data_IF_053614800945
#
_entry.id   IF_053614800945
#
_cell.length_a   1.000
_cell.length_b   1.000
_cell.length_c   1.000
_cell.angle_alpha   90.00
_cell.angle_beta   90.00
_cell.angle_gamma   90.00
#
_symmetry.space_group_name_H-M   'P 1'
#
loop_
_entity.id
_entity.type
_entity.pdbx_description
1 polymer ?
#
# COMPACT_ATOMS: atom_id res chain seq x y z
N UNK A 1 8.34 10.26 -13.20
CA UNK A 1 6.83 9.85 -14.49
C UNK A 1 7.43 8.64 -14.82
N UNK A 2 8.50 7.30 -14.59
CA UNK A 2 8.75 6.30 -14.55
C UNK A 2 8.20 5.18 -13.74
N UNK A 3 8.03 5.91 -12.41
CA UNK A 3 6.93 4.87 -11.16
C UNK A 3 5.95 4.38 -11.09
N UNK A 4 5.41 3.57 -11.26
CA UNK A 4 3.99 2.91 -10.74
C UNK A 4 3.64 3.17 -9.18
N UNK A 5 3.59 4.10 -8.28
CA UNK A 5 3.74 3.93 -6.87
C UNK A 5 1.95 3.14 -6.29
N UNK A 6 2.28 1.75 -5.77
CA UNK A 6 0.94 0.94 -5.30
C UNK A 6 1.06 0.82 -4.02
N UNK A 7 -0.02 0.89 -3.74
CA UNK A 7 -0.18 0.43 -1.93
C UNK A 7 -1.55 -0.57 -1.58
N UNK A 8 -1.70 -1.14 -0.64
CA UNK A 8 -2.71 -1.68 0.08
C UNK A 8 -3.51 -1.04 0.75
N UNK A 9 -5.00 -1.17 0.37
CA UNK A 9 -5.98 -0.73 1.72
C UNK A 9 -6.71 -1.76 2.30
N UNK A 10 -6.80 -1.92 3.35
CA UNK A 10 -7.07 -3.38 4.19
C UNK A 10 -8.76 -2.63 4.88
N UNK A 11 -10.14 -2.91 4.18
CA UNK A 11 -11.90 -2.70 4.73
C UNK A 11 -12.01 -3.41 5.27
N UNK A 12 -12.16 -2.32 6.70
CA UNK A 12 -13.10 -3.58 7.51
C UNK A 12 -14.76 -2.51 7.76
N UNK A 13 -15.55 -3.11 8.30
CA UNK A 13 -17.07 -3.13 9.07
C UNK A 13 -16.23 -2.03 9.43
N UNK A 14 -17.48 -0.88 10.21
CA UNK A 14 -17.44 0.34 11.23
C UNK A 14 -17.07 -0.11 12.62
N UNK A 15 -16.29 0.73 13.60
CA UNK A 15 -15.94 0.41 14.76
C UNK A 15 -17.64 0.07 15.76
N UNK A 16 -17.00 -0.72 16.14
CA UNK A 16 -18.51 -1.43 17.28
C UNK A 16 -18.90 -0.14 17.76
N UNK A 17 -18.16 0.76 18.23
CA UNK A 17 -18.69 2.30 18.71
C UNK A 17 -19.50 2.72 18.24
N UNK A 18 -19.78 2.69 16.36
CA UNK A 18 -20.66 3.29 15.70
C UNK A 18 -21.34 2.50 15.18
N UNK A 19 -22.59 3.17 15.06
CA UNK A 19 -23.90 2.75 14.51
C UNK A 19 -24.34 3.10 12.93
N UNK A 20 -24.17 2.12 12.20
CA UNK A 20 -24.05 1.93 10.78
C UNK A 20 -25.47 3.19 10.24
N UNK A 21 -26.35 3.47 11.11
CA UNK A 21 -27.31 4.03 10.68
C UNK A 21 -26.98 6.11 11.16
N UNK A 22 -25.98 6.21 11.42
CA UNK A 22 -25.33 7.57 11.80
C UNK A 22 -24.21 7.75 11.35
N UNK A 23 -23.52 6.77 10.45
CA UNK A 23 -22.78 7.20 9.33
C UNK A 23 -23.20 8.38 8.24
N UNK A 24 -22.34 9.30 7.83
CA UNK A 24 -22.59 10.14 6.83
C UNK A 24 -22.74 10.08 5.93
N UNK A 25 -23.07 8.58 5.22
CA UNK A 25 -22.92 7.94 4.10
C UNK A 25 -24.74 7.95 3.49
N UNK A 26 -24.51 7.80 2.19
CA UNK A 26 -26.44 7.99 1.71
C UNK A 26 -26.71 6.64 2.19
N UNK A 27 -28.09 6.15 2.27
CA UNK A 27 -29.28 5.27 2.53
C UNK A 27 -28.91 4.14 2.41
N UNK A 28 -28.93 4.02 0.42
CA UNK A 28 -28.33 2.95 -0.25
C UNK A 28 -26.62 2.22 0.34
N UNK A 29 -25.66 3.14 0.80
CA UNK A 29 -24.45 2.80 1.03
C UNK A 29 -24.46 1.81 2.27
N UNK A 30 -25.60 2.43 3.40
CA UNK A 30 -25.96 1.95 4.44
C UNK A 30 -26.23 0.54 4.52
N UNK A 31 -27.46 0.38 3.78
CA UNK A 31 -28.13 -0.54 3.47
C UNK A 31 -26.93 -2.06 2.77
N UNK A 32 -26.00 -1.79 2.31
CA UNK A 32 -25.44 -2.26 1.71
C UNK A 32 -24.37 -3.02 3.12
N UNK A 33 -23.62 -2.08 3.10
CA UNK A 33 -22.73 -1.95 5.17
C UNK A 33 -23.64 -3.16 6.04
N UNK A 34 -25.28 -2.83 6.20
CA UNK A 34 -26.27 -3.42 6.83
C UNK A 34 -25.77 -4.89 6.13
N UNK A 35 -26.19 -5.11 5.43
CA UNK A 35 -26.18 -6.27 4.40
C UNK A 35 -24.93 -6.82 5.04
N UNK A 36 -23.49 -6.24 4.51
CA UNK A 36 -22.11 -7.36 4.73
C UNK A 36 -22.19 -6.96 6.07
N UNK A 37 -22.31 -6.38 7.45
CA UNK A 37 -22.24 -6.82 8.64
C UNK A 37 -22.94 -8.12 9.07
N UNK A 38 -24.03 -8.48 8.41
CA UNK A 38 -24.76 -9.66 8.94
C UNK A 38 -23.67 -11.11 7.98
N UNK A 39 -22.61 -10.92 7.32
CA UNK A 39 -21.54 -12.22 7.06
C UNK A 39 -20.85 -12.52 7.44
N UNK A 40 -20.31 -13.72 7.46
CA UNK A 40 -18.87 -14.08 7.97
C UNK A 40 -18.18 -12.80 7.50
N UNK A 41 -16.96 -12.80 8.72
CA UNK A 41 -15.50 -12.62 8.52
C UNK A 41 -14.80 -13.39 7.27
N UNK A 42 -14.46 -12.77 6.06
CA UNK A 42 -13.59 -14.06 5.13
C UNK A 42 -12.08 -13.60 5.19
N UNK A 43 -11.37 -12.46 5.91
CA UNK A 43 -9.85 -11.88 5.92
C UNK A 43 -10.08 -11.81 7.11
N UNK A 44 -8.86 -11.91 7.86
CA UNK A 44 -8.10 -11.12 9.08
C UNK A 44 -7.21 -10.51 8.68
N UNK A 45 -6.99 -9.52 9.04
CA UNK A 45 -5.59 -7.78 9.05
C UNK A 45 -5.58 -7.62 10.40
N UNK A 46 -4.30 -7.15 10.36
CA UNK A 46 -3.53 -6.76 11.36
C UNK A 46 -4.39 -5.58 11.97
N UNK A 47 -4.45 -4.61 10.71
CA UNK A 47 -4.89 -3.28 10.99
C UNK A 47 -5.87 -2.66 10.06
N UNK A 48 -7.33 -3.04 9.62
CA UNK A 48 -8.03 -2.96 8.75
C UNK A 48 -8.42 -1.42 9.07
N UNK A 49 -8.73 -0.64 8.57
CA UNK A 49 -9.20 0.77 8.08
C UNK A 49 -10.87 0.65 8.01
N UNK A 50 -11.18 1.07 9.25
CA UNK A 50 -12.59 0.71 9.40
C UNK A 50 -13.84 1.98 8.61
N UNK A 51 -14.93 1.21 8.24
CA UNK A 51 -15.73 2.75 7.71
C UNK A 51 -15.87 3.28 8.31
N UNK A 52 -16.17 4.71 8.23
CA UNK A 52 -16.85 5.49 9.53
C UNK A 52 -15.80 5.95 10.18
N UNK A 53 -14.38 5.74 10.18
CA UNK A 53 -13.35 6.51 10.99
C UNK A 53 -13.25 7.96 10.96
N UNK A 54 -13.03 9.06 11.50
CA UNK A 54 -12.52 9.92 11.35
C UNK A 54 -11.60 10.28 10.21
N UNK A 55 -11.23 10.96 9.63
CA UNK A 55 -10.81 11.29 8.39
C UNK A 55 -8.82 11.55 9.07
N UNK A 56 -9.03 12.47 10.06
CA UNK A 56 -7.86 12.22 10.78
C UNK A 56 -6.90 10.66 10.95
N UNK A 57 -8.23 9.56 11.38
CA UNK A 57 -7.78 8.10 11.63
C UNK A 57 -7.98 7.35 10.31
N UNK A 58 -8.28 8.18 9.63
CA UNK A 58 -8.06 7.14 7.95
C UNK A 58 -7.06 7.82 6.98
N UNK A 59 -6.09 5.74 7.79
CA UNK A 59 -5.16 5.50 6.77
C UNK A 59 -4.60 6.07 5.12
N UNK A 60 -5.98 5.65 4.87
CA UNK A 60 -6.41 6.02 3.37
C UNK A 60 -5.81 7.49 2.92
N UNK A 61 -6.59 8.70 3.46
CA UNK A 61 -6.45 9.87 3.12
C UNK A 61 -5.09 10.33 3.92
N UNK A 62 -4.77 10.00 5.23
CA UNK A 62 -3.10 10.23 6.29
C UNK A 62 -2.30 10.14 4.78
N UNK A 63 -2.27 9.14 4.24
CA UNK A 63 -1.07 8.25 3.58
C UNK A 63 -0.99 9.37 1.98
N UNK A 64 -2.45 9.43 1.12
CA UNK A 64 -2.05 9.95 0.28
C UNK A 64 -2.10 11.28 0.46
N UNK A 65 -2.44 12.01 1.75
CA UNK A 65 -1.67 13.69 1.85
C UNK A 65 -0.14 13.44 1.87
N UNK A 66 0.38 12.52 2.67
CA UNK A 66 1.50 12.48 2.89
C UNK A 66 2.47 12.26 1.43
N UNK A 67 1.87 11.61 0.62
CA UNK A 67 2.50 11.81 -0.47
C UNK A 67 2.14 12.44 -1.29
N UNK A 68 1.09 13.12 -1.77
CA UNK A 68 0.85 14.17 -2.29
C UNK A 68 1.55 15.11 -2.12
N UNK A 69 2.18 15.41 -0.80
CA UNK A 69 3.10 16.59 -0.19
C UNK A 69 4.20 16.33 -0.48
N UNK A 70 4.59 15.31 -0.41
CA UNK A 70 5.89 14.85 -0.97
C UNK A 70 6.15 15.04 -2.60
N UNK A 71 5.07 14.46 -3.12
CA UNK A 71 4.92 15.40 -4.59
C UNK A 71 4.92 16.78 -5.03
N UNK A 72 4.41 17.50 -4.24
CA UNK A 72 4.40 18.65 -3.93
C UNK A 72 5.93 19.53 -4.06
N UNK A 73 6.73 18.93 -2.80
CA UNK A 73 7.85 18.91 -2.23
C UNK A 73 9.10 19.18 -3.61
N UNK A 74 8.74 18.14 -4.32
CA UNK A 74 9.60 17.78 -5.20
C UNK A 74 9.06 17.98 -6.78
N UNK A 75 7.96 18.74 -6.74
CA UNK A 75 7.86 19.63 -8.00
C UNK A 75 8.46 21.04 -7.59
N UNK A 76 8.63 21.27 -6.72
CA UNK A 76 9.04 23.29 -6.04
C UNK A 76 11.01 22.79 -6.21
N UNK A 77 11.39 21.61 -5.97
CA UNK A 77 13.07 21.08 -6.09
C UNK A 77 13.16 21.04 -7.76
N UNK A 78 12.30 20.95 -8.52
CA UNK A 78 12.23 20.78 -10.07
C UNK A 78 12.11 19.24 -10.39
N UNK A 79 12.23 18.72 -9.28
CA UNK A 79 12.63 17.30 -10.06
C UNK A 79 11.10 16.34 -10.55
N UNK A 80 9.94 17.34 -10.40
CA UNK A 80 8.92 16.91 -10.73
C UNK A 80 8.24 17.95 -11.72
N UNK A 81 7.65 18.20 -13.03
CA UNK A 81 7.20 19.36 -13.51
C UNK A 81 5.96 19.51 -12.94
N UNK A 82 5.77 21.12 -12.75
CA UNK A 82 4.69 21.76 -12.47
C UNK A 82 3.27 20.67 -11.96
N UNK A 83 3.17 20.58 -13.60
CA UNK A 83 1.31 19.96 -14.21
C UNK A 83 1.89 18.67 -14.05
N UNK A 84 2.55 17.63 -13.74
CA UNK A 84 2.92 16.38 -13.34
C UNK A 84 1.71 16.05 -12.33
N UNK A 85 1.35 14.72 -12.81
CA UNK A 85 0.79 13.89 -11.66
C UNK A 85 1.38 12.75 -11.66
N UNK A 86 1.62 12.29 -10.44
CA UNK A 86 2.46 10.94 -10.32
C UNK A 86 1.18 9.79 -10.09
N UNK A 87 1.08 8.52 -10.66
CA UNK A 87 0.40 7.43 -10.61
C UNK A 87 -0.09 6.97 -9.27
N UNK A 88 -0.96 6.21 -8.88
CA UNK A 88 -0.82 5.67 -7.51
C UNK A 88 -2.15 4.53 -7.97
N UNK A 89 -1.94 3.16 -7.76
CA UNK A 89 -2.71 2.22 -7.63
C UNK A 89 -3.44 1.61 -6.42
N UNK A 90 -4.02 2.03 -5.68
CA UNK A 90 -4.71 1.48 -4.75
C UNK A 90 -5.57 0.23 -4.74
N UNK A 91 -5.21 -0.84 -4.53
CA UNK A 91 -5.50 -2.54 -3.94
C UNK A 91 -6.38 -2.29 -2.50
N UNK A 92 -8.15 -2.51 -2.97
CA UNK A 92 -8.93 -2.54 -1.69
C UNK A 92 -9.18 -3.76 -1.53
N UNK A 93 -8.86 -4.97 -0.50
CA UNK A 93 -9.09 -6.01 -0.10
C UNK A 93 -10.44 -5.26 1.40
N UNK A 94 -11.25 -6.76 0.92
CA UNK A 94 -12.59 -6.59 2.21
C UNK A 94 -12.57 -7.69 3.09
N UNK A 95 -12.92 -7.66 4.36
CA UNK A 95 -13.12 -8.46 5.46
C UNK A 95 -14.18 -9.00 5.09
N UNK A 96 -15.14 -8.73 4.71
CA UNK A 96 -16.68 -9.50 4.34
C UNK A 96 -16.53 -9.36 2.30
N UNK A 97 -17.34 -10.36 1.84
CA UNK A 97 -17.77 -10.27 0.38
C UNK A 97 -18.87 -9.05 0.16
N UNK A 98 -19.62 -8.69 1.39
CA UNK A 98 -20.37 -7.92 0.61
C UNK A 98 -20.18 -6.49 0.89
N UNK A 99 -18.50 -6.11 1.36
CA UNK A 99 -18.14 -4.80 1.71
C UNK A 99 -17.53 -4.08 -0.50
N UNK A 100 -17.21 -5.39 -0.85
CA UNK A 100 -16.87 -5.37 -1.88
C UNK A 100 -17.49 -4.31 -3.25
N UNK A 101 -19.37 -3.93 -3.38
CA UNK A 101 -19.70 -2.94 -4.18
C UNK A 101 -19.85 -1.49 -3.92
N UNK A 102 -19.18 -1.71 -2.09
CA UNK A 102 -19.29 -0.29 -1.82
C UNK A 102 -17.54 -0.01 -1.65
N UNK A 103 -16.49 -0.47 -1.65
CA UNK A 103 -14.94 -0.30 -1.53
C UNK A 103 -15.00 0.50 -1.80
N UNK A 104 -14.72 1.02 -3.06
CA UNK A 104 -14.41 1.97 -4.18
C UNK A 104 -15.14 3.59 -3.90
N UNK A 105 -16.56 3.20 -3.77
CA UNK A 105 -17.32 4.72 -3.31
C UNK A 105 -16.88 5.04 -1.87
N UNK A 106 -16.48 4.28 -0.92
CA UNK A 106 -16.16 4.16 0.65
C UNK A 106 -14.67 5.39 0.18
N UNK A 107 -13.85 4.87 -0.70
CA UNK A 107 -12.66 5.40 -0.87
C UNK A 107 -13.41 7.00 -1.48
N UNK A 108 -13.48 6.60 -2.33
CA UNK A 108 -13.94 8.36 -3.12
C UNK A 108 -15.07 9.24 -2.18
N UNK A 109 -15.53 8.85 -1.09
CA UNK A 109 -16.68 9.55 -0.19
C UNK A 109 -15.41 10.37 0.57
N UNK A 110 -14.87 9.17 1.20
CA UNK A 110 -13.62 9.54 1.96
C UNK A 110 -12.89 10.85 1.56
N UNK A 111 -12.51 10.90 0.76
CA UNK A 111 -11.53 11.77 0.04
C UNK A 111 -12.30 13.14 -0.24
N UNK A 112 -13.53 12.78 -0.97
CA UNK A 112 -14.81 14.34 -0.66
C UNK A 112 -14.83 14.97 0.58
N UNK A 113 -14.78 14.42 1.42
CA UNK A 113 -14.57 14.75 3.17
C UNK A 113 -13.52 15.95 3.19
N UNK A 114 -12.40 15.73 2.60
CA UNK A 114 -10.73 16.25 2.97
C UNK A 114 -11.47 17.81 2.59
N UNK A 115 -11.01 18.47 3.52
CA UNK A 115 -11.17 20.25 3.48
C UNK A 115 -10.17 20.61 2.09
N UNK A 116 -10.45 21.80 1.37
CA UNK A 116 -9.96 22.06 0.26
C UNK A 116 -8.56 22.39 0.29
N UNK A 117 -7.63 23.04 1.21
CA UNK A 117 -6.43 22.61 1.49
C UNK A 117 -5.45 21.88 1.67
N UNK A 118 -6.74 20.90 2.06
CA UNK A 118 -5.66 19.02 2.01
C UNK A 118 -6.03 18.65 1.48
N UNK A 119 -6.88 18.39 0.06
CA UNK A 119 -7.45 17.38 -1.20
C UNK A 119 -5.76 17.56 -1.89
N UNK A 120 -5.97 16.29 -2.20
CA UNK A 120 -5.05 15.64 -3.06
C UNK A 120 -5.04 16.00 -4.24
N UNK A 121 -3.70 16.94 -4.87
CA UNK A 121 -3.62 17.84 -5.79
C UNK A 121 -2.51 17.34 -7.16
N UNK A 122 -1.63 16.76 -6.87
CA UNK A 122 -0.47 15.91 -7.54
C UNK A 122 -0.80 14.66 -7.91
N UNK A 123 -1.32 13.79 -7.44
CA UNK A 123 -1.28 12.17 -7.80
C UNK A 123 -2.93 11.99 -8.63
N UNK A 124 -2.86 11.15 -9.45
CA UNK A 124 -3.53 10.05 -9.68
C UNK A 124 -3.74 9.20 -9.25
N UNK A 125 -5.25 8.81 -8.64
CA UNK A 125 -5.44 7.35 -8.00
C UNK A 125 -6.16 6.66 -8.85
N UNK A 126 -5.94 5.60 -8.50
CA UNK A 126 -6.39 4.12 -9.87
C UNK A 126 -7.16 3.06 -8.22
N UNK A 127 -8.73 3.18 -8.28
CA UNK A 127 -8.89 2.06 -7.12
C UNK A 127 -9.29 0.58 -7.63
N UNK A 128 -8.84 -0.31 -7.45
CA UNK A 128 -8.58 -1.68 -7.83
C UNK A 128 -9.68 -2.47 -6.73
N UNK A 129 -10.62 -2.75 -6.58
CA UNK A 129 -11.13 -3.78 -5.44
C UNK A 129 -11.38 -5.39 -6.43
N UNK A 130 -11.47 -6.06 -6.01
CA UNK A 130 -11.65 -7.81 -6.61
C UNK A 130 -12.67 -7.39 -7.66
N UNK A 131 -13.77 -6.85 -8.15
CA UNK A 131 -14.55 -6.24 -9.15
C UNK A 131 -13.44 -6.03 -9.96
N UNK A 132 -12.91 -5.02 -9.93
CA UNK A 132 -11.73 -4.51 -10.74
C UNK A 132 -10.98 -5.49 -11.48
N UNK A 133 -10.16 -6.24 -10.57
CA UNK A 133 -9.42 -6.93 -11.08
C UNK A 133 -9.90 -8.39 -11.89
N UNK A 134 -11.08 -8.93 -11.24
CA UNK A 134 -11.83 -9.64 -12.02
C UNK A 134 -11.64 -8.84 -13.42
N UNK A 135 -12.27 -8.00 -13.80
CA UNK A 135 -12.68 -7.49 -14.93
C UNK A 135 -11.28 -7.35 -15.71
N UNK A 136 -10.26 -7.25 -15.41
CA UNK A 136 -9.07 -7.11 -15.82
C UNK A 136 -8.69 -8.41 -16.59
N UNK A 137 -8.88 -10.10 -15.34
CA UNK A 137 -8.90 -11.01 -16.08
C UNK A 137 -9.41 -11.47 -16.81
N UNK A 138 -10.72 -11.57 -16.89
CA UNK A 138 -11.92 -11.52 -17.68
C UNK A 138 -11.87 -10.97 -19.28
N UNK A 139 -11.36 -9.35 -18.92
CA UNK A 139 -11.51 -8.89 -20.08
C UNK A 139 -9.78 -8.80 -21.04
N UNK A 140 -8.43 -8.59 -20.54
CA UNK A 140 -7.51 -8.65 -20.57
C UNK A 140 -6.72 -9.51 -20.54
N UNK A 141 -6.27 -10.64 -19.43
CA UNK A 141 -5.77 -11.63 -19.06
C UNK A 141 -6.49 -12.90 -19.80
N UNK A 142 -7.09 -13.23 -19.82
CA UNK A 142 -7.29 -14.84 -20.67
C UNK A 142 -7.66 -14.40 -21.75
N UNK A 143 -8.32 -13.19 -22.47
CA UNK A 143 -7.74 -13.29 -24.12
C UNK A 143 -6.10 -13.20 -24.32
N UNK A 144 -5.30 -12.79 -23.52
CA UNK A 144 -4.10 -12.56 -23.98
C UNK A 144 -3.28 -14.16 -23.60
N UNK A 145 -4.09 -15.11 -22.93
CA UNK A 145 -3.45 -16.52 -22.78
C UNK A 145 -3.75 -17.16 -23.75
N UNK A 146 -5.45 -17.52 -24.22
CA UNK A 146 -5.79 -17.80 -25.85
C UNK A 146 -4.93 -17.80 -26.06
N UNK A 147 -4.63 -16.59 -27.02
CA UNK A 147 -3.76 -15.97 -27.70
C UNK A 147 -1.90 -17.04 -27.94
N UNK A 148 -1.86 -17.40 -26.66
CA UNK A 148 -0.36 -18.16 -27.05
C UNK A 148 -0.35 -19.63 -26.46
N UNK A 149 -1.75 -19.74 -26.49
CA UNK A 149 -2.43 -21.35 -26.74
C UNK A 149 -2.57 -22.12 -24.97
N UNK A 150 -2.73 -21.10 -23.51
CA UNK A 150 -2.88 -21.60 -22.47
C UNK A 150 -4.18 -21.91 -22.38
N UNK A 151 -4.37 -22.85 -21.86
CA UNK A 151 -6.17 -23.51 -21.80
C UNK A 151 -6.65 -23.56 -20.49
N UNK A 152 -5.91 -23.02 -18.94
CA UNK A 152 -6.19 -23.22 -18.04
C UNK A 152 -6.42 -21.48 -17.30
N UNK A 153 -7.11 -20.79 -18.30
CA UNK A 153 -7.05 -19.28 -18.00
C UNK A 153 -8.39 -19.06 -16.47
N UNK A 154 -8.69 -20.20 -16.79
CA UNK A 154 -9.72 -20.07 -15.03
C UNK A 154 -8.83 -19.44 -13.66
N UNK A 155 -8.07 -20.44 -13.62
CA UNK A 155 -6.91 -20.54 -12.65
C UNK A 155 -6.20 -18.82 -12.51
N UNK A 156 -6.49 -17.57 -13.54
CA UNK A 156 -5.84 -16.73 -12.91
C UNK A 156 -6.75 -16.10 -11.93
N UNK A 157 -7.87 -16.12 -12.03
CA UNK A 157 -8.46 -15.35 -10.32
C UNK A 157 -7.99 -15.93 -9.47
N UNK A 158 -7.00 -17.03 -9.34
CA UNK A 158 -6.43 -17.62 -8.09
C UNK A 158 -5.29 -17.25 -7.69
N UNK A 159 -4.58 -16.39 -8.88
CA UNK A 159 -3.38 -15.43 -8.64
C UNK A 159 -3.87 -14.36 -8.59
N UNK A 160 -4.32 -13.88 -9.51
CA UNK A 160 -4.47 -12.06 -9.90
C UNK A 160 -5.53 -11.69 -9.24
N UNK A 161 -5.33 -10.77 -8.34
CA UNK A 161 -6.48 -10.17 -7.82
C UNK A 161 -6.13 -9.77 -6.43
N UNK A 162 -7.26 -9.16 -5.31
CA UNK A 162 -6.28 -8.49 -4.51
C UNK A 162 -7.35 -8.65 -3.00
N UNK A 163 -7.84 -9.77 -3.17
CA UNK A 163 -9.06 -10.27 -2.02
C UNK A 163 -8.44 -12.34 -1.66
N UNK A 164 -8.14 -12.40 0.14
CA UNK A 164 -8.06 -13.63 0.61
C UNK A 164 -6.58 -13.56 0.70
N UNK A 165 -6.36 -14.71 0.35
CA UNK A 165 -4.46 -14.55 1.28
C UNK A 165 -3.32 -13.60 0.18
N UNK A 166 -2.37 -12.82 1.25
CA UNK A 166 -1.65 -12.20 1.18
C UNK A 166 -0.83 -12.18 -0.27
N UNK A 167 -0.42 -13.44 -0.74
CA UNK A 167 -0.21 -13.79 -1.73
C UNK A 167 -0.48 -13.20 -2.94
N UNK A 168 -2.20 -13.63 -3.05
CA UNK A 168 -2.73 -13.14 -4.26
C UNK A 168 -2.78 -11.11 -4.20
N UNK A 169 -2.78 -10.81 -3.45
CA UNK A 169 -2.79 -9.39 -3.43
C UNK A 169 -1.50 -8.62 -3.74
N UNK A 170 -0.43 -9.43 -3.30
CA UNK A 170 0.88 -8.96 -3.71
C UNK A 170 1.03 -9.42 -4.89
N UNK A 171 0.58 -10.74 -5.77
CA UNK A 171 1.27 -10.33 -7.07
C UNK A 171 0.47 -9.68 -8.15
N UNK A 172 -1.10 -9.35 -7.63
CA UNK A 172 -1.94 -8.20 -8.27
C UNK A 172 -0.45 -6.79 -8.14
N UNK A 173 0.07 -6.44 -7.08
CA UNK A 173 0.11 -5.44 -7.15
C UNK A 173 1.81 -5.27 -7.61
N UNK A 174 2.34 -6.65 -8.00
CA UNK A 174 3.70 -6.53 -8.95
C UNK A 174 3.08 -6.70 -10.54
N UNK A 175 2.09 -7.69 -11.06
CA UNK A 175 1.69 -7.47 -12.48
C UNK A 175 0.77 -6.67 -12.61
N UNK A 176 0.13 -5.69 -12.10
CA UNK A 176 -0.44 -4.12 -12.65
C UNK A 176 0.60 -3.38 -13.27
N UNK A 177 2.00 -3.12 -13.13
CA UNK A 177 2.95 -2.90 -13.42
C UNK A 177 2.61 -3.18 -15.19
N UNK A 178 3.28 -4.47 -15.19
CA UNK A 178 2.80 -4.95 -16.83
C UNK A 178 1.78 -4.32 -17.29
N UNK A 179 0.72 -4.76 -17.36
CA UNK A 179 -0.66 -4.35 -18.01
C UNK A 179 -0.42 -2.39 -17.80
N UNK A 180 -0.06 -1.78 -16.98
CA UNK A 180 -0.06 -0.44 -16.94
C UNK A 180 0.88 0.14 -18.19
N UNK A 181 2.32 -0.23 -18.36
CA UNK A 181 3.11 -0.33 -18.80
C UNK A 181 2.60 -0.78 -20.53
N UNK A 182 2.28 -1.91 -20.77
CA UNK A 182 1.53 -2.51 -22.16
C UNK A 182 0.80 -1.71 -22.27
N UNK A 183 -0.45 -1.40 -21.92
CA UNK A 183 -1.51 -0.81 -22.58
C UNK A 183 -1.53 0.96 -22.19
N UNK A 184 -1.71 2.00 -21.25
CA UNK A 184 -1.56 2.62 -20.59
C UNK A 184 -0.38 3.88 -20.62
N UNK A 185 0.71 3.29 -20.28
CA UNK A 185 2.09 4.54 -20.32
C UNK A 185 3.22 3.55 -20.58
N UNK A 186 3.77 3.79 -21.71
CA UNK A 186 5.24 2.54 -21.72
C UNK A 186 5.92 3.12 -21.08
N UNK A 187 6.29 4.34 -20.67
CA UNK A 187 7.25 5.21 -20.04
C UNK A 187 7.06 4.70 -18.63
N UNK A 188 6.35 4.27 -17.81
CA UNK A 188 6.12 3.72 -16.56
C UNK A 188 6.69 2.52 -16.38
N UNK A 189 7.59 2.60 -15.93
CA UNK A 189 8.64 0.49 -16.13
C UNK A 189 8.92 0.53 -14.81
N UNK A 190 8.71 0.81 -13.51
CA UNK A 190 8.78 0.22 -12.40
C UNK A 190 7.37 0.23 -11.46
N UNK A 191 7.53 -0.20 -10.09
CA UNK A 191 6.53 -0.45 -9.56
C UNK A 191 7.10 0.36 -7.69
N UNK A 192 6.32 1.14 -7.09
CA UNK A 192 6.84 0.75 -5.94
C UNK A 192 5.90 0.92 -5.19
N UNK A 193 5.61 0.19 -4.15
CA UNK A 193 5.18 -0.39 -2.87
C UNK A 193 5.19 0.39 -1.68
N UNK A 194 4.16 0.90 -0.92
CA UNK A 194 4.35 1.65 0.41
C UNK A 194 2.84 1.06 0.76
N UNK A 195 3.13 1.01 2.20
CA UNK A 195 2.12 0.62 3.26
C UNK A 195 1.89 2.26 3.24
N UNK A 196 0.02 2.08 3.56
CA UNK A 196 -0.63 3.28 2.93
C UNK A 196 -0.55 4.45 4.40
N UNK A 197 -0.13 3.88 5.09
CA UNK A 197 0.28 4.96 6.54
C UNK A 197 1.42 5.58 6.79
N UNK A 198 2.78 4.86 5.80
CA UNK A 198 3.77 5.00 5.53
C UNK A 198 3.65 6.66 4.80
N UNK A 199 4.92 7.94 5.14
CA UNK A 199 5.20 8.94 4.64
C UNK A 199 6.36 9.06 4.14
N UNK A 200 6.67 10.00 3.51
CA UNK A 200 8.12 10.81 2.98
C UNK A 200 8.11 12.46 3.37
N UNK A 201 8.43 12.13 4.70
CA UNK A 201 9.38 13.56 4.92
C UNK A 201 10.60 14.01 4.58
N UNK A 202 9.90 15.16 3.90
CA UNK A 202 11.39 15.28 2.83
C UNK A 202 12.50 16.10 3.59
N UNK A 203 11.80 16.98 4.64
CA UNK A 203 12.87 17.35 4.72
C UNK A 203 13.73 16.99 6.28
N UNK A 204 13.10 15.98 6.90
CA UNK A 204 13.92 14.88 7.43
C UNK A 204 15.11 14.01 6.28
N UNK A 205 14.15 13.53 5.31
CA UNK A 205 14.85 12.67 4.47
C UNK A 205 15.93 13.40 3.80
N UNK A 206 16.28 14.49 3.62
CA UNK A 206 16.96 15.10 3.02
C UNK A 206 18.41 15.44 3.57
N UNK A 207 18.17 16.16 5.30
CA UNK A 207 18.75 16.17 6.59
C UNK A 207 19.56 14.70 6.51
N UNK A 208 18.93 13.71 6.76
CA UNK A 208 19.46 12.60 7.15
C UNK A 208 20.78 11.86 5.82
N UNK A 209 19.75 12.13 4.77
CA UNK A 209 20.31 11.23 3.80
C UNK A 209 21.11 11.82 2.56
N UNK A 210 21.05 13.49 2.58
CA UNK A 210 21.16 14.13 1.83
C UNK A 210 20.35 13.93 0.08
N UNK A 211 19.23 13.46 0.30
CA UNK A 211 18.30 12.56 -0.79
C UNK A 211 16.81 13.03 -0.63
N UNK A 212 16.58 13.16 -1.59
CA UNK A 212 14.83 13.81 -1.07
C UNK A 212 14.07 12.27 -1.91
N UNK A 213 12.78 12.14 -1.58
CA UNK A 213 12.00 10.93 -1.92
C UNK A 213 12.39 10.19 -3.58
N UNK A 214 12.47 10.97 -4.47
CA UNK A 214 12.05 10.62 -5.97
C UNK A 214 14.41 10.41 -5.88
N UNK A 215 15.00 11.41 -5.49
CA UNK A 215 16.18 11.26 -5.52
C UNK A 215 16.89 9.99 -5.16
N UNK A 216 16.45 9.02 -3.87
CA UNK A 216 16.40 7.81 -3.93
C UNK A 216 16.28 6.55 -4.88
N UNK A 217 15.12 7.21 -5.12
CA UNK A 217 14.82 6.31 -6.42
C UNK A 217 15.67 6.04 -7.53
N UNK A 218 16.76 7.38 -7.96
CA UNK A 218 17.55 7.59 -8.68
C UNK A 218 19.20 6.86 -8.98
N UNK A 219 18.58 5.85 -7.58
CA UNK A 219 19.85 4.55 -7.23
C UNK A 219 20.33 3.58 -8.69
N UNK A 220 21.96 3.66 -9.04
CA UNK A 220 22.35 2.92 -10.04
C UNK A 220 22.10 1.06 -9.24
N UNK A 221 21.54 1.47 -7.79
CA UNK A 221 21.77 0.30 -7.42
C UNK A 221 19.71 -0.75 -7.52
N UNK A 222 18.95 0.37 -8.31
CA UNK A 222 18.27 -0.51 -8.34
C UNK A 222 17.51 -1.31 -9.65
N UNK A 223 17.02 -2.57 -9.17
CA UNK A 223 17.67 -3.92 -9.89
C UNK A 223 18.36 -5.10 -9.40
N UNK A 224 18.75 -4.93 -8.26
CA UNK A 224 20.57 -5.33 -7.30
C UNK A 224 20.83 -6.21 -8.57
N UNK A 225 21.97 -6.76 -9.12
CA UNK A 225 22.19 -7.99 -10.00
C UNK A 225 22.71 -9.12 -8.72
N UNK A 226 22.54 -10.35 -8.86
CA UNK A 226 22.65 -11.54 -7.65
C UNK A 226 23.51 -12.79 -8.98
N UNK A 227 23.67 -14.05 -8.32
CA UNK A 227 24.18 -14.94 -8.75
C UNK A 227 22.81 -15.63 -8.08
N UNK A 228 22.08 -16.86 -9.09
CA UNK A 228 21.97 -17.78 -8.49
C UNK A 228 21.84 -18.82 -8.06
N UNK A 229 21.26 -19.99 -7.35
CA UNK A 229 22.52 -21.11 -6.82
C UNK A 229 22.68 -21.86 -7.84
N UNK A 230 22.54 -21.67 -9.27
CA UNK A 230 23.42 -22.18 -10.20
C UNK A 230 24.40 -21.43 -10.87
N UNK A 231 25.07 -20.40 -10.16
CA UNK A 231 26.13 -19.18 -10.85
C UNK A 231 25.35 -18.33 -11.90
N UNK A 232 24.29 -18.54 -12.02
CA UNK A 232 23.51 -17.80 -13.28
C UNK A 232 23.31 -15.95 -12.85
N UNK A 233 23.58 -15.07 -13.31
CA UNK A 233 23.45 -13.89 -13.39
C UNK A 233 21.88 -13.57 -13.47
N UNK A 234 21.27 -13.11 -12.23
CA UNK A 234 20.00 -12.55 -12.31
C UNK A 234 20.11 -11.28 -11.63
N UNK A 235 19.27 -10.50 -12.03
CA UNK A 235 18.25 -8.76 -11.90
C UNK A 235 17.47 -9.15 -10.35
N UNK A 236 17.64 -8.89 -9.90
CA UNK A 236 17.00 -8.43 -8.32
C UNK A 236 15.97 -7.24 -8.28
N UNK A 237 14.65 -7.31 -8.72
CA UNK A 237 14.17 -5.97 -8.73
C UNK A 237 13.42 -5.18 -7.46
N UNK A 238 14.59 -5.35 -6.19
CA UNK A 238 14.05 -4.91 -5.12
C UNK A 238 14.93 -3.58 -4.52
N UNK A 239 13.83 -2.51 -4.34
CA UNK A 239 14.55 -1.06 -3.28
C UNK A 239 13.88 -1.95 -1.85
N UNK A 240 15.15 -2.46 -1.06
CA UNK A 240 15.12 -1.93 0.60
C UNK A 240 15.27 -0.81 0.80
N UNK A 241 14.57 -0.68 1.64
CA UNK A 241 14.68 0.88 2.16
C UNK A 241 13.73 0.65 3.50
N UNK A 242 14.11 1.57 4.69
CA UNK A 242 12.93 1.40 5.84
C UNK A 242 12.53 3.12 5.28
N UNK A 243 11.26 3.02 5.88
CA UNK A 243 10.29 4.41 5.38
C UNK A 243 9.28 4.33 6.86
N UNK A 244 9.32 5.54 7.37
CA UNK A 244 9.18 5.63 8.76
C UNK A 244 7.87 6.25 9.04
N UNK A 245 6.91 5.18 9.88
CA UNK A 245 5.32 5.52 10.20
C UNK A 245 5.68 7.29 10.23
N UNK A 246 4.54 8.16 10.50
CA UNK A 246 4.67 8.99 11.21
C UNK A 246 4.67 9.36 12.42
N UNK A 247 3.59 8.66 13.03
CA UNK A 247 3.85 8.43 14.68
C UNK A 247 5.15 8.18 15.34
N UNK A 248 5.89 7.45 14.27
CA UNK A 248 7.17 7.32 15.06
C UNK A 248 8.19 8.30 14.84
N UNK A 249 8.22 9.03 13.31
CA UNK A 249 8.73 10.35 13.07
C UNK A 249 8.21 11.60 14.33
N UNK A 250 7.09 11.54 14.73
CA UNK A 250 6.89 12.12 15.50
C UNK A 250 7.67 12.17 17.32
N UNK A 251 7.56 10.75 17.43
CA UNK A 251 7.26 10.42 18.92
C UNK A 251 9.40 10.98 18.92
N UNK A 252 10.08 10.06 17.95
CA UNK A 252 11.19 9.98 17.81
C UNK A 252 12.10 11.63 17.63
N UNK A 253 10.98 12.41 17.59
CA UNK A 253 11.50 14.07 17.52
C UNK A 253 12.34 14.69 16.16
N UNK A 254 11.87 13.85 15.26
CA UNK A 254 12.09 14.19 13.61
C UNK A 254 12.79 13.07 13.00
N UNK A 255 13.14 12.04 13.91
CA UNK A 255 14.31 11.07 13.80
C UNK A 255 13.37 10.37 12.36
N UNK A 256 14.43 10.08 10.99
CA UNK A 256 13.81 8.71 10.36
C UNK A 256 14.12 7.60 10.36
N UNK A 257 15.79 7.32 11.28
CA UNK A 257 15.97 6.15 11.46
C UNK A 257 15.99 5.98 12.81
N UNK A 258 15.10 5.40 13.94
CA UNK A 258 14.90 4.79 15.09
C UNK A 258 14.37 3.00 14.83
N UNK A 259 14.97 2.22 15.33
CA UNK A 259 13.94 1.09 15.19
C UNK A 259 12.90 1.03 16.28
N UNK A 260 11.69 0.84 15.53
CA UNK A 260 9.99 0.33 15.85
C UNK A 260 9.98 -0.38 16.84
N UNK A 261 10.60 -2.19 16.89
CA UNK A 261 10.65 -2.92 17.91
C UNK A 261 12.19 -2.66 18.28
N UNK A 262 12.19 -1.96 19.50
CA UNK A 262 13.35 -2.32 20.41
C UNK A 262 13.60 -3.54 20.84
N UNK A 263 15.12 -3.99 21.53
CA UNK A 263 15.23 -5.17 22.06
C UNK A 263 14.54 -5.49 23.41
N UNK A 264 13.76 -6.39 23.55
CA UNK A 264 13.17 -6.87 24.72
C UNK A 264 14.45 -6.34 25.65
N UNK A 265 13.92 -5.49 27.02
CA UNK A 265 14.73 -5.42 27.90
C UNK A 265 14.82 -6.58 28.93
N UNK A 266 16.37 -6.79 29.59
CA UNK A 266 16.61 -7.92 29.79
C UNK A 266 15.43 -8.34 31.27
N UNK A 267 15.05 -7.34 31.81
CA UNK A 267 14.52 -7.92 32.84
C UNK A 267 12.81 -8.68 32.40
N UNK A 268 12.51 -8.92 30.90
CA UNK A 268 11.37 -8.70 30.93
C UNK A 268 10.96 -10.64 30.49
N UNK A 269 9.56 -10.51 31.78
CA UNK A 269 9.24 -11.73 31.55
C UNK A 269 8.36 -12.51 30.45
N UNK A 270 8.67 -13.36 29.72
CA UNK A 270 7.49 -13.66 28.15
C UNK A 270 6.63 -14.31 28.47
N UNK A 271 5.65 -14.23 28.01
CA UNK A 271 4.07 -14.66 27.96
C UNK A 271 4.34 -16.61 27.72
N UNK A 272 3.35 -17.26 27.57
CA UNK A 272 3.45 -18.46 27.10
C UNK A 272 3.32 -18.44 25.74
N UNK A 273 3.19 -17.66 24.95
CA UNK A 273 3.71 -17.77 23.43
C UNK A 273 4.99 -17.21 22.59
N UNK A 274 5.21 -16.16 23.92
CA UNK A 274 6.59 -15.46 23.60
C UNK A 274 8.31 -16.43 24.03
N UNK A 275 7.15 -17.50 24.71
CA UNK A 275 8.36 -18.46 25.13
C UNK A 275 8.78 -19.57 24.05
N UNK A 276 7.97 -19.51 23.08
CA UNK A 276 7.92 -20.97 21.55
C UNK A 276 8.41 -19.78 20.44
N UNK A 277 8.07 -18.89 20.65
CA UNK A 277 7.92 -18.06 19.15
C UNK A 277 9.16 -16.76 19.65
N UNK A 278 9.17 -15.71 20.40
CA UNK A 278 9.89 -14.93 21.13
C UNK A 278 9.93 -13.93 19.80
N UNK A 279 8.62 -13.39 19.21
CA UNK A 279 9.43 -12.69 17.96
C UNK A 279 9.62 -11.19 18.02
N UNK A 280 9.69 -10.52 19.26
CA UNK A 280 10.28 -9.55 19.45
C UNK A 280 11.54 -9.51 19.44
N UNK A 281 12.30 -10.30 20.07
CA UNK A 281 13.56 -10.36 19.60
C UNK A 281 14.41 -10.38 18.15
N UNK A 282 14.09 -11.02 17.42
CA UNK A 282 14.67 -11.83 16.39
C UNK A 282 13.80 -10.59 15.31
N UNK A 283 12.65 -9.62 15.84
CA UNK A 283 12.12 -8.71 14.76
C UNK A 283 12.81 -7.70 15.35
N UNK A 284 13.50 -7.14 16.62
CA UNK A 284 13.98 -6.09 17.05
C UNK A 284 15.98 -6.20 16.34
N UNK A 285 16.31 -7.24 16.04
CA UNK A 285 17.61 -7.23 15.12
C UNK A 285 17.44 -7.26 13.94
N UNK A 286 16.45 -7.41 13.63
CA UNK A 286 16.25 -7.28 12.00
C UNK A 286 15.85 -5.97 11.75
N UNK A 287 15.17 -4.76 12.55
CA UNK A 287 14.70 -3.92 12.24
C UNK A 287 15.94 -2.85 12.47
N UNK A 288 16.97 -3.26 13.33
CA UNK A 288 18.56 -2.79 13.78
C UNK A 288 19.18 -3.05 12.46
N UNK A 289 19.64 -4.16 11.94
CA UNK A 289 20.14 -4.81 11.01
C UNK A 289 19.79 -3.98 9.73
N UNK A 290 18.41 -3.65 9.47
CA UNK A 290 17.73 -3.21 8.13
C UNK A 290 18.04 -2.03 8.39
N UNK A 291 18.28 -1.15 9.33
CA UNK A 291 18.50 0.47 9.61
C UNK A 291 20.10 1.25 9.49
N UNK A 292 20.77 -0.05 9.92
CA UNK A 292 21.73 0.25 10.56
C UNK A 292 23.17 -0.25 9.35
N UNK A 293 22.83 -0.91 8.01
CA UNK A 293 23.64 -1.43 6.77
C UNK A 293 23.58 0.03 6.13
N UNK A 294 24.69 0.89 6.27
CA UNK A 294 25.31 2.07 5.65
C UNK A 294 26.18 1.55 4.73
#
# INVERSE_FOLDING_TARGET
REILFTSNVLLGLPPASKKIADLPYSQDFKDKLEAASKEPQLAWFDHPIQIGVEPDGNEILYGLKGLDAAVAWEKEKGNVPADAKMSVVLSITCTHAGLRPIAKQYVEEAMKELPEDQRVKHLKIMLFSEIETDAIVDGVLKPALAKIGFSDSDAMKLIFGVEGEYGRHYSFLKAVLAIYHAFIDPAVTATFKTDIDQVFVQDSLVSETGKSMLEHFKSDLWGARGKNWKGEAIELGMVAGALCNQKDWEKSGGKLFIPDVLPPKEDKQLSADETIFFSGLPQALSTEGEMMTK
#
